data_IF_714987678962
#
_entry.id   IF_714987678962
#
_cell.length_a   1.000
_cell.length_b   1.000
_cell.length_c   1.000
_cell.angle_alpha   90.00
_cell.angle_beta   90.00
_cell.angle_gamma   90.00
#
_symmetry.space_group_name_H-M   'P 1'
#
loop_
_entity.id
_entity.type
_entity.pdbx_description
1 polymer ?
#
# COMPACT_ATOMS: atom_id res chain seq x y z
N UNK A 1 0.72 0.38 17.57
CA UNK A 1 0.29 -0.39 16.70
C UNK A 1 1.39 -1.03 15.98
N UNK A 2 1.29 -2.33 15.01
CA UNK A 2 2.14 -3.44 14.53
C UNK A 2 2.43 -3.04 13.33
N UNK A 3 3.74 -2.32 13.26
CA UNK A 3 4.33 -1.94 12.13
C UNK A 3 5.75 -2.31 11.70
N UNK A 4 6.48 -2.52 10.40
CA UNK A 4 7.47 -3.91 10.14
C UNK A 4 8.79 -3.02 11.18
N UNK A 5 9.47 -3.37 11.75
CA UNK A 5 10.29 -3.38 12.60
C UNK A 5 12.05 -2.66 11.92
N UNK A 6 12.15 -2.69 10.91
CA UNK A 6 12.56 -1.24 9.96
C UNK A 6 12.74 -0.12 10.26
N UNK A 7 11.28 0.30 10.48
CA UNK A 7 10.93 1.49 10.89
C UNK A 7 11.38 2.45 12.59
N UNK A 8 11.83 1.50 12.83
CA UNK A 8 12.47 1.95 14.56
C UNK A 8 10.92 2.13 15.26
N UNK A 9 11.39 2.61 16.88
CA UNK A 9 10.23 2.58 17.94
C UNK A 9 9.30 3.47 17.30
N UNK A 10 9.95 5.00 17.26
CA UNK A 10 8.85 5.81 16.51
C UNK A 10 7.85 5.68 15.58
N UNK A 11 7.73 4.75 14.67
CA UNK A 11 6.95 4.49 13.62
C UNK A 11 5.70 4.06 13.68
N UNK A 12 5.35 3.29 14.95
CA UNK A 12 4.06 2.99 15.90
C UNK A 12 3.21 4.17 16.07
N UNK A 13 3.91 5.33 16.84
CA UNK A 13 3.15 6.70 17.26
C UNK A 13 2.92 7.52 15.97
N UNK A 14 3.93 7.69 15.09
CA UNK A 14 3.26 8.08 13.80
C UNK A 14 2.10 7.77 12.78
N UNK A 15 2.11 6.18 13.19
CA UNK A 15 0.98 5.63 12.59
C UNK A 15 -0.52 5.60 13.26
N UNK A 16 0.02 5.88 14.73
CA UNK A 16 -1.48 6.21 15.63
C UNK A 16 -1.78 7.52 15.26
N UNK A 17 -0.95 8.26 15.23
CA UNK A 17 -1.11 9.55 15.42
C UNK A 17 -1.76 10.06 13.85
N UNK A 18 -1.72 9.57 12.28
CA UNK A 18 -2.10 9.24 11.37
C UNK A 18 -3.73 8.85 11.21
N UNK A 19 -3.89 7.85 12.02
CA UNK A 19 -5.05 6.71 12.04
C UNK A 19 -5.82 7.94 13.20
N UNK A 20 -5.67 8.25 13.91
CA UNK A 20 -6.78 9.76 14.89
C UNK A 20 -6.83 10.93 14.08
N UNK A 21 -5.81 11.52 13.43
CA UNK A 21 -5.83 12.56 12.20
C UNK A 21 -5.19 12.13 10.82
N UNK A 22 -6.22 12.17 9.77
CA UNK A 22 -5.11 11.73 8.76
C UNK A 22 -4.65 13.19 7.47
N UNK A 23 -5.10 14.42 8.52
CA UNK A 23 -5.16 15.85 8.15
C UNK A 23 -3.35 15.57 8.99
N UNK A 24 -3.33 15.39 9.65
CA UNK A 24 -1.87 15.94 10.25
C UNK A 24 -0.65 15.67 10.08
N UNK A 25 -0.72 14.52 8.65
CA UNK A 25 0.36 14.52 8.11
C UNK A 25 1.99 15.55 7.84
N UNK A 26 1.58 16.46 7.74
CA UNK A 26 2.42 17.69 7.01
C UNK A 26 2.79 18.05 7.92
N UNK A 27 2.41 17.94 9.77
CA UNK A 27 2.99 17.75 10.82
C UNK A 27 4.09 16.81 11.25
N UNK A 28 4.14 16.10 10.93
CA UNK A 28 4.69 14.77 11.04
C UNK A 28 5.93 14.46 10.23
N UNK A 29 6.40 15.43 9.31
CA UNK A 29 7.42 15.46 8.25
C UNK A 29 8.25 16.44 8.62
N UNK A 30 9.47 15.97 8.60
CA UNK A 30 10.66 16.61 9.21
C UNK A 30 11.84 16.37 7.76
N UNK A 31 12.90 17.12 8.23
CA UNK A 31 13.81 16.41 7.45
C UNK A 31 14.57 15.30 7.27
N UNK A 32 14.02 14.34 8.48
CA UNK A 32 14.61 13.20 8.39
C UNK A 32 13.41 12.10 7.98
N UNK A 33 12.09 12.77 8.24
CA UNK A 33 11.07 11.90 7.81
C UNK A 33 10.24 12.13 6.71
N UNK A 34 10.27 11.74 5.52
CA UNK A 34 9.72 11.91 4.14
C UNK A 34 8.24 11.58 3.64
N UNK A 35 7.38 12.28 3.50
CA UNK A 35 6.61 11.88 3.45
C UNK A 35 6.15 10.54 2.42
N UNK A 36 7.19 10.03 1.86
CA UNK A 36 7.32 8.97 1.27
C UNK A 36 7.37 8.08 2.05
N UNK A 37 8.57 8.02 3.63
CA UNK A 37 8.55 6.54 4.19
C UNK A 37 7.47 6.53 5.19
N UNK A 38 6.29 7.63 5.41
CA UNK A 38 5.00 8.07 6.41
C UNK A 38 4.02 6.97 5.59
N UNK A 39 4.02 7.29 4.11
CA UNK A 39 3.05 6.24 3.54
C UNK A 39 3.19 4.90 3.44
N UNK A 40 4.53 4.83 2.76
CA UNK A 40 5.18 3.64 2.87
C UNK A 40 4.59 2.55 4.24
N UNK A 41 4.96 3.21 5.13
CA UNK A 41 5.04 2.38 6.73
C UNK A 41 3.16 2.28 6.95
N UNK A 42 2.65 3.17 6.65
CA UNK A 42 1.02 3.38 6.83
C UNK A 42 0.06 1.86 5.84
N UNK A 43 0.96 1.53 4.38
CA UNK A 43 0.64 0.81 3.89
C UNK A 43 1.03 -0.16 4.15
N UNK A 44 1.59 -1.12 4.40
CA UNK A 44 2.61 -2.25 4.71
C UNK A 44 2.02 -2.59 6.17
N UNK A 45 1.55 -1.33 6.92
CA UNK A 45 0.45 -1.68 8.48
C UNK A 45 -0.94 -2.25 7.75
N UNK A 46 -1.18 -1.49 7.20
CA UNK A 46 -2.50 -1.75 6.56
C UNK A 46 -2.59 -3.35 5.67
N UNK A 47 -1.18 -3.43 5.04
CA UNK A 47 -0.86 -4.86 4.66
C UNK A 47 -1.10 -5.74 5.82
N UNK A 48 -0.29 -5.84 7.19
CA UNK A 48 -0.49 -6.35 8.00
C UNK A 48 -1.92 -6.62 8.58
N UNK A 49 -2.59 -5.96 8.69
CA UNK A 49 -3.85 -6.01 8.99
C UNK A 49 -4.70 -6.48 8.01
N UNK A 50 -4.53 -6.92 7.26
CA UNK A 50 -5.63 -7.44 5.99
C UNK A 50 -5.17 -9.14 6.17
N UNK A 51 -3.45 -9.10 6.29
CA UNK A 51 -3.46 -10.44 6.49
C UNK A 51 -3.80 -11.08 8.01
N UNK A 52 -4.12 -10.56 9.02
CA UNK A 52 -4.72 -10.95 9.92
C UNK A 52 -6.09 -10.91 10.25
N UNK A 53 -6.74 -10.41 9.68
CA UNK A 53 -8.03 -10.49 9.10
C UNK A 53 -8.61 -11.83 8.32
N UNK A 54 -7.55 -12.10 7.17
CA UNK A 54 -7.68 -13.15 6.02
C UNK A 54 -7.36 -14.43 6.62
N UNK A 55 -6.52 -14.21 7.63
CA UNK A 55 -5.63 -15.39 8.28
C UNK A 55 -6.62 -16.69 8.87
N UNK A 56 -6.47 -18.02 8.88
CA UNK A 56 -7.38 -19.23 9.25
C UNK A 56 -8.13 -18.66 10.86
N UNK A 57 -9.24 -19.11 11.22
CA UNK A 57 -9.94 -18.93 12.64
C UNK A 57 -9.58 -19.99 13.46
N UNK A 58 -9.39 -19.66 14.85
CA UNK A 58 -8.76 -20.22 15.46
C UNK A 58 -9.71 -20.15 17.09
N UNK A 59 -9.94 -20.91 17.60
CA UNK A 59 -11.19 -21.37 18.72
C UNK A 59 -10.28 -20.44 20.10
N UNK A 60 -9.41 -19.35 19.68
CA UNK A 60 -8.85 -18.64 20.85
C UNK A 60 -9.64 -16.90 20.81
N UNK A 61 -10.00 -16.91 22.15
CA UNK A 61 -10.66 -15.37 22.34
C UNK A 61 -9.86 -14.93 22.22
N UNK A 62 -8.36 -14.76 22.05
CA UNK A 62 -7.52 -13.20 21.75
C UNK A 62 -7.40 -13.24 20.60
N UNK A 63 -7.14 -14.77 20.26
CA UNK A 63 -7.22 -14.51 18.34
C UNK A 63 -8.41 -13.60 17.92
N UNK A 64 -9.88 -14.26 18.28
CA UNK A 64 -11.09 -13.67 17.71
C UNK A 64 -10.66 -12.17 17.73
N UNK A 65 -10.61 -11.93 19.06
CA UNK A 65 -10.51 -10.23 19.42
C UNK A 65 -9.52 -8.90 18.67
N UNK A 66 -8.70 -10.13 18.40
CA UNK A 66 -7.26 -9.76 17.37
C UNK A 66 -7.67 -9.08 15.75
N UNK A 67 -8.67 -10.10 15.56
CA UNK A 67 -9.15 -10.31 14.28
C UNK A 67 -9.97 -9.05 14.05
N UNK A 68 -10.72 -9.12 15.25
CA UNK A 68 -11.81 -8.21 15.25
C UNK A 68 -11.53 -6.93 15.36
N UNK A 69 -10.36 -6.19 15.69
CA UNK A 69 -9.95 -5.19 15.57
C UNK A 69 -9.18 -4.75 14.76
N UNK A 70 -8.81 -5.66 13.98
CA UNK A 70 -8.15 -5.39 12.90
C UNK A 70 -9.24 -4.93 11.50
N UNK A 71 -10.16 -5.94 11.71
CA UNK A 71 -10.98 -5.44 10.99
C UNK A 71 -11.78 -3.97 10.71
N UNK A 72 -11.96 -3.63 12.11
CA UNK A 72 -12.53 -2.03 12.74
C UNK A 72 -11.02 -0.93 12.50
N UNK A 73 -10.05 -1.48 12.14
CA UNK A 73 -8.82 0.06 11.83
C UNK A 73 -8.94 -0.19 10.70
N UNK A 74 -8.97 -1.54 9.71
CA UNK A 74 -9.43 -1.05 8.25
C UNK A 74 -10.17 -0.46 7.74
N UNK A 75 -11.67 -0.63 8.43
CA UNK A 75 -12.39 0.17 8.10
C UNK A 75 -12.50 1.88 8.23
N UNK A 76 -11.88 1.49 9.46
CA UNK A 76 -12.04 3.42 9.90
C UNK A 76 -10.69 4.08 8.80
N UNK A 77 -9.51 3.46 8.37
CA UNK A 77 -8.64 3.81 7.34
C UNK A 77 -9.13 3.39 5.73
N UNK A 78 -10.51 2.86 5.39
CA UNK A 78 -10.39 2.79 4.19
C UNK A 78 -10.38 4.41 3.31
N UNK A 79 -9.41 4.41 2.49
CA UNK A 79 -8.97 5.20 2.06
C UNK A 79 -9.79 5.60 0.66
N UNK A 80 -10.51 6.17 -0.31
CA UNK A 80 -10.99 6.49 -1.00
C UNK A 80 -10.50 5.44 -2.40
N UNK A 81 -9.62 5.65 -2.72
CA UNK A 81 -8.94 4.58 -3.48
C UNK A 81 -8.80 3.32 -3.26
N UNK A 82 -9.04 3.03 -2.25
CA UNK A 82 -9.63 1.10 -2.30
C UNK A 82 -11.17 0.73 -2.52
N UNK A 83 -11.40 1.38 -3.23
CA UNK A 83 -12.89 0.78 -4.09
C UNK A 83 -12.21 0.64 -5.62
N UNK A 84 -11.14 0.71 -6.01
CA UNK A 84 -10.71 0.47 -7.33
C UNK A 84 -10.98 -0.86 -7.17
N UNK A 85 -12.05 -1.48 -7.87
CA UNK A 85 -12.05 -2.92 -8.75
C UNK A 85 -10.80 -3.04 -10.15
N UNK A 86 -10.22 -4.01 -9.80
CA UNK A 86 -8.91 -4.35 -10.70
C UNK A 86 -9.65 -4.65 -11.49
N UNK A 87 -10.79 -5.50 -11.72
CA UNK A 87 -11.37 -5.74 -12.44
C UNK A 87 -11.61 -4.96 -13.91
N UNK A 88 -12.20 -3.96 -13.52
CA UNK A 88 -12.43 -2.48 -14.24
C UNK A 88 -10.93 -2.47 -15.30
N UNK A 89 -10.04 -2.69 -14.77
CA UNK A 89 -8.99 -1.73 -15.73
C UNK A 89 -7.88 -2.68 -16.31
N UNK A 90 -8.34 -4.07 -16.79
CA UNK A 90 -8.08 -4.95 -17.83
C UNK A 90 -7.90 -3.63 -19.23
N UNK A 91 -8.70 -3.33 -19.74
CA UNK A 91 -8.94 -2.30 -21.41
C UNK A 91 -7.72 -1.31 -20.97
N UNK A 92 -7.02 -1.00 -19.96
CA UNK A 92 -6.13 0.38 -20.22
C UNK A 92 -4.50 -0.03 -19.83
N UNK A 93 -4.60 -0.83 -19.15
CA UNK A 93 -2.93 -1.65 -19.17
C UNK A 93 -2.67 -2.09 -20.19
N UNK A 94 -3.62 -2.77 -21.52
CA UNK A 94 -2.99 -2.87 -22.84
C UNK A 94 -2.48 -2.27 -23.75
N UNK A 95 -2.80 -0.97 -23.15
CA UNK A 95 -2.03 0.37 -24.27
C UNK A 95 -0.94 0.52 -24.01
N UNK A 96 -0.62 0.41 -22.68
CA UNK A 96 0.59 1.47 -22.25
C UNK A 96 1.72 0.75 -22.50
N UNK A 97 2.29 -0.89 -22.91
CA UNK A 97 3.18 -1.35 -23.42
C UNK A 97 3.48 -2.01 -24.88
N UNK A 98 2.74 -1.11 -25.83
CA UNK A 98 3.29 -1.24 -27.19
C UNK A 98 4.08 -0.14 -27.10
N UNK A 99 5.24 0.29 -26.82
CA UNK A 99 6.48 0.64 -27.39
C UNK A 99 7.82 0.36 -27.58
N UNK A 100 7.76 -1.15 -27.81
CA UNK A 100 9.24 -1.56 -28.21
C UNK A 100 9.27 -2.04 -29.19
N UNK A 101 8.85 -1.67 -31.06
CA UNK A 101 8.70 -2.63 -32.01
C UNK A 101 9.50 -1.38 -32.54
N UNK A 102 9.89 -1.04 -32.99
CA UNK A 102 10.73 0.11 -34.03
C UNK A 102 12.30 -0.03 -34.05
N UNK A 103 12.52 -1.36 -34.02
CA UNK A 103 14.06 -0.85 -34.49
C UNK A 103 14.74 -2.13 -35.11
N UNK A 104 13.90 -2.89 -36.16
CA UNK A 104 14.07 -3.92 -37.12
C UNK A 104 13.40 -3.41 -38.47
N UNK A 105 13.72 -2.16 -39.55
CA UNK A 105 13.55 -2.06 -40.65
C UNK A 105 14.01 -0.69 -41.10
N UNK A 106 15.53 -1.03 -41.01
CA UNK A 106 16.76 -0.51 -41.67
C UNK A 106 18.17 -1.49 -41.90
N UNK A 107 17.59 -2.53 -42.76
CA UNK A 107 18.93 -3.05 -43.03
C UNK A 107 18.54 -3.69 -44.42
N UNK A 108 18.08 -2.86 -45.48
CA UNK A 108 17.39 -2.95 -46.53
C UNK A 108 17.80 -2.12 -47.71
N UNK A 109 18.84 -1.43 -47.81
CA UNK A 109 18.87 -0.80 -48.55
C UNK A 109 20.35 0.07 -48.37
N UNK A 110 21.44 -0.92 -49.11
CA UNK A 110 22.37 -0.47 -50.23
C UNK A 110 23.11 -1.48 -51.07
N UNK A 111 22.77 -1.51 -52.07
CA UNK A 111 23.90 -1.41 -53.24
C UNK A 111 25.08 -1.99 -53.06
N UNK A 112 25.99 -3.01 -54.25
CA UNK A 112 25.74 -3.47 -55.82
C UNK A 112 25.77 -4.75 -55.79
#
# INVERSE_FOLDING_TARGET
MGVPVQYGAGASEVVRALVADPRSKHKLTNQLLRHGDIERALVEWRSILRHIVLAPAYPWSRWTELKAAAEELIDKTASPTSAVDLGTLVPLQQRAGGSNRLHRAVAGLRRR
#
